data_IF_985746163057
#
_entry.id   IF_985746163057
#
_cell.length_a   1.000
_cell.length_b   1.000
_cell.length_c   1.000
_cell.angle_alpha   90.00
_cell.angle_beta   90.00
_cell.angle_gamma   90.00
#
_symmetry.space_group_name_H-M   'P 1'
#
loop_
_entity.id
_entity.type
_entity.pdbx_description
1 polymer ?
#
# COMPACT_ATOMS: atom_id res chain seq x y z
N UNK A 1 0.64 24.28 1.87
CA UNK A 1 2.04 23.71 1.27
C UNK A 1 2.84 23.84 2.20
N UNK A 2 3.17 24.50 2.60
CA UNK A 2 5.02 24.01 3.75
C UNK A 2 4.51 23.07 4.80
N UNK A 3 3.83 22.75 5.58
CA UNK A 3 3.10 21.89 6.09
C UNK A 3 3.27 20.45 6.10
N UNK A 4 2.48 20.69 4.37
CA UNK A 4 2.38 19.37 4.13
C UNK A 4 3.70 18.92 3.13
N UNK A 5 4.38 19.80 2.37
CA UNK A 5 5.94 19.39 2.22
C UNK A 5 6.39 18.81 3.40
N UNK A 6 6.97 19.29 4.61
CA UNK A 6 7.57 19.57 5.59
C UNK A 6 6.63 18.16 5.76
N UNK A 7 5.66 17.59 6.25
CA UNK A 7 5.23 15.86 6.71
C UNK A 7 5.72 15.31 5.19
N UNK A 8 5.90 15.54 4.27
CA UNK A 8 6.19 14.56 3.25
C UNK A 8 7.88 14.36 3.39
N UNK A 9 8.17 15.09 3.51
CA UNK A 9 10.09 15.29 3.93
C UNK A 9 10.21 14.10 5.06
N UNK A 10 9.36 14.66 6.33
CA UNK A 10 9.64 13.54 7.43
C UNK A 10 9.26 12.52 6.97
N UNK A 11 8.10 11.79 7.08
CA UNK A 11 7.80 10.61 6.12
C UNK A 11 8.77 9.77 5.43
N UNK A 12 9.64 10.77 4.40
CA UNK A 12 10.75 10.51 3.36
C UNK A 12 11.82 10.01 4.48
N UNK A 13 12.54 10.73 5.24
CA UNK A 13 13.61 10.50 6.36
C UNK A 13 13.42 9.59 7.14
N UNK A 14 12.29 9.29 7.92
CA UNK A 14 11.70 8.33 8.68
C UNK A 14 11.77 6.95 7.91
N UNK A 15 11.06 6.90 6.94
CA UNK A 15 11.31 5.68 5.69
C UNK A 15 12.51 5.31 5.57
N UNK A 16 12.88 6.26 5.37
CA UNK A 16 14.88 5.97 4.66
C UNK A 16 15.58 5.75 5.89
N UNK A 17 15.36 6.03 7.38
CA UNK A 17 15.99 5.44 8.22
C UNK A 17 15.77 4.55 8.91
N UNK A 18 14.49 4.19 9.02
CA UNK A 18 14.13 3.13 9.32
C UNK A 18 14.28 1.35 8.37
N UNK A 19 14.45 2.05 7.29
CA UNK A 19 14.58 0.50 6.21
C UNK A 19 16.08 1.02 5.92
N UNK A 20 17.28 1.96 6.32
CA UNK A 20 18.52 1.35 6.50
C UNK A 20 18.69 0.81 8.14
N UNK A 21 18.08 1.00 8.79
CA UNK A 21 18.33 0.08 10.53
C UNK A 21 17.94 -1.12 10.02
N UNK A 22 16.83 -1.43 9.18
CA UNK A 22 16.45 -2.91 8.79
C UNK A 22 17.54 -3.49 8.07
N UNK A 23 17.87 -3.10 7.06
CA UNK A 23 18.91 -3.20 6.37
C UNK A 23 20.10 -3.51 6.75
N UNK A 24 20.58 -2.86 7.77
CA UNK A 24 21.94 -2.44 8.69
C UNK A 24 22.17 -3.74 9.91
N UNK A 25 21.03 -4.23 10.04
CA UNK A 25 20.76 -5.22 10.98
C UNK A 25 20.36 -6.40 10.56
N UNK A 26 20.77 -6.86 9.02
CA UNK A 26 20.04 -7.64 8.26
C UNK A 26 18.48 -8.32 8.87
N UNK A 27 17.89 -7.54 9.04
CA UNK A 27 16.75 -7.55 9.97
C UNK A 27 15.70 -8.82 9.40
N UNK A 28 15.43 -9.59 10.59
CA UNK A 28 13.94 -11.09 10.10
C UNK A 28 12.89 -10.74 9.30
N UNK A 29 12.87 -9.10 9.28
CA UNK A 29 11.36 -8.65 8.74
C UNK A 29 11.88 -8.20 7.10
N UNK A 30 13.06 -8.62 6.48
CA UNK A 30 12.97 -8.33 5.10
C UNK A 30 13.34 -9.94 4.18
N UNK A 31 12.16 -9.95 3.83
CA UNK A 31 12.29 -11.49 2.84
C UNK A 31 13.77 -11.41 2.10
N UNK A 32 14.63 -12.57 1.91
CA UNK A 32 15.51 -12.44 1.03
C UNK A 32 15.23 -12.85 -0.55
N UNK A 33 15.24 -12.45 -1.21
CA UNK A 33 15.22 -13.15 -2.57
C UNK A 33 16.69 -13.49 -3.44
N UNK A 34 16.15 -14.29 -4.01
CA UNK A 34 17.03 -15.56 -4.58
C UNK A 34 17.42 -15.45 -6.03
N UNK A 35 19.09 -15.09 -6.60
CA UNK A 35 18.52 -15.17 -8.29
C UNK A 35 17.62 -15.94 -8.68
N UNK A 36 16.84 -15.76 -9.91
CA UNK A 36 16.25 -17.08 -10.68
C UNK A 36 16.33 -17.01 -12.33
N UNK A 37 16.36 -17.62 -12.66
CA UNK A 37 16.40 -17.75 -14.37
C UNK A 37 15.17 -17.04 -15.10
N UNK A 38 14.19 -16.41 -14.39
CA UNK A 38 13.55 -14.71 -14.64
C UNK A 38 14.30 -13.68 -13.80
N UNK A 39 14.40 -13.41 -13.07
CA UNK A 39 15.06 -12.45 -12.49
C UNK A 39 16.07 -11.55 -13.53
N UNK A 40 16.41 -9.67 -13.13
CA UNK A 40 17.55 -9.14 -13.29
C UNK A 40 18.57 -9.30 -12.26
N UNK A 41 18.52 -9.60 -11.03
CA UNK A 41 19.35 -9.20 -9.98
C UNK A 41 19.88 -10.88 -10.37
N UNK A 42 21.70 -10.54 -9.87
CA UNK A 42 22.32 -11.52 -9.97
C UNK A 42 23.00 -11.74 -8.57
N UNK A 43 22.44 -10.98 -7.72
CA UNK A 43 22.94 -11.08 -5.88
C UNK A 43 21.33 -11.63 -5.09
N UNK A 44 21.84 -11.79 -4.08
CA UNK A 44 20.53 -11.91 -3.02
C UNK A 44 20.19 -10.60 -2.75
N UNK A 45 19.06 -10.17 -2.78
CA UNK A 45 17.96 -8.90 -2.27
C UNK A 45 17.30 -8.92 -1.68
N UNK A 46 17.26 -7.95 -0.50
CA UNK A 46 16.48 -7.93 0.47
C UNK A 46 15.08 -7.42 0.62
N UNK A 47 13.91 -7.64 0.09
CA UNK A 47 12.40 -7.67 0.22
C UNK A 47 11.52 -7.18 1.14
N UNK A 48 11.01 -6.09 0.87
CA UNK A 48 10.32 -5.37 1.93
C UNK A 48 10.25 -4.00 2.60
N UNK A 49 10.51 -3.38 1.39
CA UNK A 49 10.56 -1.80 1.74
C UNK A 49 9.37 -1.17 2.02
N UNK A 50 8.39 -1.76 1.21
CA UNK A 50 6.65 -1.31 1.72
C UNK A 50 6.53 -1.70 3.29
N UNK A 51 6.87 -2.39 3.72
CA UNK A 51 7.21 -2.59 5.38
C UNK A 51 7.17 -1.15 6.26
N UNK A 52 8.62 -0.80 5.44
CA UNK A 52 8.82 0.89 6.09
C UNK A 52 8.02 1.99 5.82
N UNK A 53 7.68 1.40 4.56
CA UNK A 53 6.95 2.91 4.28
C UNK A 53 5.49 2.91 5.11
N UNK A 54 5.28 1.84 5.07
CA UNK A 54 3.71 1.22 5.43
C UNK A 54 3.63 1.33 7.60
N UNK A 55 4.72 1.50 8.04
CA UNK A 55 5.06 1.98 9.48
C UNK A 55 5.23 3.09 9.60
N UNK A 56 5.60 3.92 8.87
CA UNK A 56 5.97 5.03 9.05
C UNK A 56 4.46 5.63 8.70
N UNK A 57 4.11 5.35 7.68
CA UNK A 57 2.89 6.51 6.87
C UNK A 57 1.71 6.16 8.09
N UNK A 58 1.19 5.27 8.48
CA UNK A 58 0.45 4.65 9.61
C UNK A 58 1.10 5.54 10.71
N UNK A 59 2.68 5.23 11.43
CA UNK A 59 2.43 6.47 12.64
C UNK A 59 2.22 7.52 12.19
N UNK A 60 2.85 8.62 11.45
CA UNK A 60 2.16 9.79 11.01
C UNK A 60 1.08 9.92 10.71
N UNK A 61 -0.05 9.16 10.48
CA UNK A 61 -1.73 8.89 10.32
C UNK A 61 -2.24 8.79 11.92
N UNK A 62 -1.79 7.88 12.52
CA UNK A 62 -1.69 8.36 13.87
C UNK A 62 -1.49 9.63 14.71
N UNK A 63 -0.55 10.21 14.16
CA UNK A 63 -0.32 10.82 15.08
C UNK A 63 -0.98 12.22 14.98
N UNK A 64 -1.57 12.43 13.40
CA UNK A 64 -2.30 13.65 12.87
C UNK A 64 -3.82 13.45 13.44
N UNK A 65 -4.31 12.32 14.09
CA UNK A 65 -5.53 11.88 13.84
C UNK A 65 -5.53 12.08 15.67
N UNK A 66 -4.30 11.82 16.14
CA UNK A 66 -3.81 12.44 17.86
C UNK A 66 -4.02 13.47 18.02
N UNK A 67 -3.34 14.39 17.54
CA UNK A 67 -3.52 15.88 17.39
C UNK A 67 -4.34 17.15 16.84
N UNK A 68 -5.43 15.96 16.12
CA UNK A 68 -7.03 16.61 16.13
C UNK A 68 -6.86 16.88 14.27
N UNK A 69 -5.64 16.62 14.04
CA UNK A 69 -5.94 17.16 12.27
C UNK A 69 -7.09 16.08 11.48
N UNK A 70 -7.88 16.52 11.80
CA UNK A 70 -8.91 15.87 10.81
C UNK A 70 -8.87 15.52 9.05
N UNK A 71 -7.68 15.16 8.67
CA UNK A 71 -8.38 15.26 6.91
C UNK A 71 -9.56 14.19 6.25
N UNK A 72 -9.32 13.08 6.74
CA UNK A 72 -10.35 12.34 6.50
C UNK A 72 -10.41 11.45 7.54
N UNK A 73 -12.19 11.30 7.73
CA UNK A 73 -12.66 10.64 8.35
C UNK A 73 -12.48 8.53 8.09
N UNK A 74 -10.74 8.08 8.75
CA UNK A 74 -10.72 7.24 8.14
C UNK A 74 -11.58 5.77 9.06
N UNK A 75 -12.35 5.55 8.31
CA UNK A 75 -13.58 4.61 9.24
C UNK A 75 -12.59 3.60 9.86
N UNK A 76 -12.66 2.39 11.09
CA UNK A 76 -12.31 1.43 11.24
C UNK A 76 -12.12 0.46 9.93
N UNK A 77 -12.62 0.24 9.00
CA UNK A 77 -12.78 -0.56 8.05
C UNK A 77 -12.07 -0.33 6.90
N UNK A 78 -11.68 1.54 6.91
CA UNK A 78 -10.60 1.73 5.85
C UNK A 78 -9.47 1.56 6.26
N UNK A 79 -9.07 1.42 7.83
CA UNK A 79 -8.07 1.26 8.62
C UNK A 79 -7.64 -0.20 8.23
N UNK A 80 -8.94 -1.53 8.36
CA UNK A 80 -8.68 -2.50 8.26
C UNK A 80 -8.41 -2.91 7.31
N UNK A 81 -8.79 -2.44 5.86
CA UNK A 81 -8.33 -2.90 4.85
C UNK A 81 -7.07 -2.47 4.27
N UNK A 82 -6.89 -1.41 4.74
CA UNK A 82 -5.14 -1.04 4.59
C UNK A 82 -4.27 -1.85 5.21
N UNK A 83 -4.31 -2.00 6.12
CA UNK A 83 -3.51 -2.96 6.99
C UNK A 83 -3.95 -4.61 6.57
N UNK A 84 -5.16 -5.02 6.02
CA UNK A 84 -5.46 -6.27 5.37
C UNK A 84 -4.49 -6.54 4.23
N UNK A 85 -4.17 -5.43 3.19
CA UNK A 85 -3.46 -4.88 1.86
C UNK A 85 -1.93 -5.68 2.32
N UNK A 86 -1.37 -4.53 3.20
CA UNK A 86 -0.17 -4.38 3.49
C UNK A 86 0.49 -5.84 4.13
N UNK A 87 -0.47 -6.40 5.15
CA UNK A 87 0.01 -7.62 5.29
C UNK A 87 -0.06 -8.83 4.50
N UNK A 88 -1.18 -9.08 4.13
CA UNK A 88 -1.31 -9.83 2.39
C UNK A 88 0.08 -9.91 1.65
N UNK A 89 1.01 -8.30 1.57
CA UNK A 89 1.62 -8.14 0.04
C UNK A 89 2.63 -8.50 1.32
N UNK A 90 3.47 -8.52 2.63
CA UNK A 90 4.19 -8.71 3.13
C UNK A 90 4.44 -10.80 3.12
N UNK A 91 3.14 -10.88 3.63
CA UNK A 91 3.05 -12.46 3.78
C UNK A 91 3.46 -13.40 2.19
N UNK A 92 2.59 -12.22 1.50
CA UNK A 92 3.19 -12.77 -0.37
C UNK A 92 4.39 -12.86 -0.52
N UNK A 93 5.35 -11.96 -0.07
CA UNK A 93 7.25 -11.82 0.22
C UNK A 93 7.60 -12.77 0.48
N UNK A 94 6.88 -13.09 1.77
CA UNK A 94 7.85 -13.99 2.32
C UNK A 94 7.71 -15.95 2.19
N UNK A 95 6.13 -16.41 2.17
CA UNK A 95 5.49 -17.60 2.05
C UNK A 95 5.47 -18.15 0.64
N UNK A 96 5.36 -16.84 -0.61
CA UNK A 96 5.28 -17.19 -1.93
C UNK A 96 3.61 -17.76 -1.97
N UNK A 97 2.67 -16.84 -1.72
CA UNK A 97 1.05 -17.69 -1.64
C UNK A 97 0.34 -18.03 -2.41
N UNK A 98 -0.36 -19.31 -2.52
CA UNK A 98 -0.98 -19.63 -3.96
C UNK A 98 -1.77 -18.23 -4.57
N UNK A 99 -1.91 -18.45 -6.19
CA UNK A 99 -2.29 -17.62 -6.94
C UNK A 99 -3.62 -17.09 -6.59
N UNK A 100 -4.67 -18.27 -5.93
CA UNK A 100 -5.83 -18.12 -5.32
C UNK A 100 -6.26 -17.60 -4.38
N UNK A 101 -5.26 -17.97 -3.45
CA UNK A 101 -4.72 -17.07 -1.96
C UNK A 101 -4.81 -15.87 -2.58
N UNK A 102 -4.17 -15.22 -2.94
CA UNK A 102 -3.42 -13.51 -3.36
C UNK A 102 -4.60 -12.78 -4.23
N UNK A 103 -5.26 -13.57 -4.45
CA UNK A 103 -6.09 -12.95 -5.62
C UNK A 103 -7.70 -12.70 -4.75
N UNK A 104 -7.93 -13.74 -4.04
CA UNK A 104 -9.17 -13.54 -3.05
C UNK A 104 -9.14 -12.33 -2.06
N UNK A 105 -7.98 -12.85 -1.10
CA UNK A 105 -7.71 -11.90 0.15
C UNK A 105 -7.29 -10.54 -0.45
N UNK A 106 -6.55 -10.10 -1.93
CA UNK A 106 -6.41 -9.05 -2.58
C UNK A 106 -7.52 -8.06 -2.63
N UNK A 107 -8.42 -9.46 -3.24
CA UNK A 107 -9.73 -8.64 -3.94
C UNK A 107 -10.62 -7.80 -3.29
N UNK A 108 -11.02 -9.11 -1.82
CA UNK A 108 -11.28 -8.47 -0.73
C UNK A 108 -11.16 -7.56 0.04
N UNK A 109 -10.22 -7.26 0.25
CA UNK A 109 -9.46 -5.98 0.92
C UNK A 109 -9.51 -4.91 0.36
N UNK A 110 -9.62 -4.74 -0.85
CA UNK A 110 -9.26 -3.63 -1.97
C UNK A 110 -11.54 -3.64 -2.39
N UNK A 111 -11.81 -4.43 -2.05
CA UNK A 111 -13.31 -4.05 -2.10
C UNK A 111 -13.99 -3.27 -0.61
N UNK A 112 -13.23 -4.06 0.42
CA UNK A 112 -13.90 -3.68 1.61
C UNK A 112 -13.20 -1.83 1.72
N UNK A 113 -11.74 -1.74 1.19
CA UNK A 113 -11.15 -0.49 1.16
C UNK A 113 -11.75 0.74 0.28
N UNK A 114 -12.54 -0.19 -1.15
CA UNK A 114 -13.28 1.01 -2.09
C UNK A 114 -14.74 1.19 -1.12
N UNK A 115 -15.56 0.16 -0.78
CA UNK A 115 -16.03 0.48 0.03
C UNK A 115 -16.46 1.66 1.17
N UNK A 116 -15.08 1.58 2.09
CA UNK A 116 -15.22 2.24 3.19
C UNK A 116 -14.70 3.52 2.57
N UNK A 117 -14.24 4.15 1.50
CA UNK A 117 -13.65 5.59 1.35
C UNK A 117 -13.99 6.09 -0.52
N UNK A 118 -15.12 5.49 -1.01
CA UNK A 118 -15.63 5.80 -2.23
C UNK A 118 -16.76 5.93 -2.05
N UNK A 119 -17.41 5.02 -1.15
CA UNK A 119 -18.99 4.70 -1.67
C UNK A 119 -19.97 5.69 -1.96
N UNK A 120 -19.29 7.31 -1.13
CA UNK A 120 -20.39 8.26 -1.09
C UNK A 120 -19.80 9.44 -1.32
N UNK A 121 -18.66 9.15 -2.71
CA UNK A 121 -17.72 10.27 -2.98
C UNK A 121 -18.02 10.96 -4.31
N UNK A 122 -18.24 12.25 -4.65
CA UNK A 122 -18.56 12.46 -6.05
C UNK A 122 -17.69 12.35 -7.01
N UNK A 123 -17.83 12.08 -8.14
CA UNK A 123 -17.25 11.32 -9.08
C UNK A 123 -16.38 12.69 -10.18
N UNK A 124 -15.45 13.48 -9.63
CA UNK A 124 -15.01 14.53 -10.84
C UNK A 124 -14.91 13.60 -12.45
N UNK A 125 -15.15 14.34 -13.51
CA UNK A 125 -14.86 13.80 -14.63
C UNK A 125 -15.17 14.91 -15.59
N UNK A 126 -14.02 15.55 -16.42
CA UNK A 126 -14.13 16.04 -17.16
C UNK A 126 -14.26 17.92 -16.53
N UNK A 127 -13.91 18.15 -15.82
CA UNK A 127 -14.59 19.09 -14.73
C UNK A 127 -15.76 19.10 -13.76
N UNK A 128 -16.54 18.23 -14.31
CA UNK A 128 -17.75 18.03 -13.79
C UNK A 128 -18.25 17.05 -12.85
N UNK A 129 -19.13 17.13 -11.76
CA UNK A 129 -19.54 16.04 -10.85
C UNK A 129 -20.62 15.72 -10.96
N UNK A 130 -20.17 13.83 -10.88
CA UNK A 130 -21.22 13.20 -11.00
C UNK A 130 -21.49 12.21 -9.71
N UNK A 131 -22.79 11.85 -9.45
CA UNK A 131 -22.89 11.23 -8.69
C UNK A 131 -23.58 10.05 -9.16
N UNK A 132 -22.57 9.05 -9.02
CA UNK A 132 -22.49 7.69 -9.43
C UNK A 132 -23.17 6.89 -8.21
N UNK A 133 -23.96 5.51 -8.32
CA UNK A 133 -24.08 4.80 -7.17
C UNK A 133 -23.35 4.39 -6.25
N UNK A 134 -23.18 4.35 -5.07
CA UNK A 134 -22.26 4.03 -4.00
C UNK A 134 -21.63 2.30 -4.64
N UNK A 135 -22.64 1.75 -5.12
CA UNK A 135 -22.77 -0.09 -5.72
C UNK A 135 -21.58 0.17 -6.75
N UNK A 136 -21.64 1.14 -8.01
CA UNK A 136 -20.79 0.85 -9.33
C UNK A 136 -19.52 1.92 -8.58
N UNK A 137 -19.08 2.68 -7.76
CA UNK A 137 -18.19 3.34 -7.44
C UNK A 137 -17.50 2.05 -6.78
N UNK A 138 -17.86 1.56 -5.70
CA UNK A 138 -17.55 0.55 -4.96
C UNK A 138 -16.81 -0.56 -6.03
N UNK A 139 -17.48 -1.34 -6.71
CA UNK A 139 -16.90 -2.25 -7.79
C UNK A 139 -16.19 -1.68 -8.82
N UNK A 140 -15.94 -0.64 -9.27
CA UNK A 140 -14.88 0.07 -10.17
C UNK A 140 -13.48 0.43 -8.88
N UNK A 141 -14.12 1.34 -7.75
CA UNK A 141 -12.76 1.58 -7.16
C UNK A 141 -12.37 0.17 -6.65
N UNK A 142 -13.09 -0.83 -6.40
CA UNK A 142 -11.97 -2.30 -6.12
C UNK A 142 -11.14 -2.84 -7.11
N UNK A 143 -11.99 -2.90 -8.18
CA UNK A 143 -10.75 -3.12 -9.15
C UNK A 143 -9.99 -2.65 -9.48
N UNK A 144 -9.98 -1.28 -10.27
CA UNK A 144 -8.80 -0.10 -10.14
C UNK A 144 -7.76 -0.70 -9.25
N UNK A 145 -8.02 -0.83 -7.57
CA UNK A 145 -7.34 -0.56 -6.88
C UNK A 145 -6.59 -1.95 -7.24
N UNK A 146 -7.30 -2.73 -7.13
CA UNK A 146 -6.99 -4.66 -7.50
C UNK A 146 -5.70 -4.99 -8.26
N UNK A 147 -6.38 -3.86 -9.67
CA UNK A 147 -5.40 -3.83 -10.66
C UNK A 147 -4.56 -3.09 -10.68
N UNK A 148 -4.13 -2.07 -10.25
CA UNK A 148 -2.83 -1.02 -10.06
C UNK A 148 -1.72 -1.84 -9.10
N UNK A 149 -2.72 -2.40 -7.96
CA UNK A 149 -1.87 -3.51 -6.72
C UNK A 149 -1.05 -4.79 -7.33
N UNK A 150 -1.56 -5.52 -8.42
CA UNK A 150 -1.26 -6.27 -9.08
C UNK A 150 -0.15 -6.05 -10.58
N UNK A 151 -0.49 -4.83 -11.20
CA UNK A 151 0.45 -4.01 -11.81
C UNK A 151 1.86 -3.63 -11.29
N UNK A 152 1.59 -3.29 -10.49
CA UNK A 152 2.91 -2.69 -9.58
C UNK A 152 3.81 -3.72 -9.40
N UNK A 153 3.03 -4.95 -8.57
CA UNK A 153 3.81 -6.40 -8.24
C UNK A 153 4.09 -6.83 -9.46
N UNK A 154 3.76 -6.55 -10.58
CA UNK A 154 4.53 -6.96 -11.89
C UNK A 154 5.35 -6.47 -12.41
N UNK A 155 5.16 -5.17 -12.21
CA UNK A 155 6.68 -4.40 -12.64
C UNK A 155 7.67 -4.62 -11.63
N UNK A 156 7.70 -4.59 -10.62
CA UNK A 156 8.63 -4.71 -10.30
C UNK A 156 9.21 -5.97 -10.04
N UNK A 157 9.31 -6.52 -11.17
CA UNK A 157 10.43 -7.46 -11.40
C UNK A 157 11.49 -7.12 -12.15
N UNK A 158 11.46 -5.67 -12.31
CA UNK A 158 12.46 -4.74 -12.96
C UNK A 158 13.06 -4.08 -11.83
N UNK A 159 14.31 -3.77 -11.61
CA UNK A 159 15.16 -3.10 -10.31
C UNK A 159 14.67 -1.38 -10.78
N UNK A 160 13.75 -0.84 -10.03
CA UNK A 160 13.62 0.51 -9.88
C UNK A 160 12.41 0.83 -10.51
N UNK A 161 11.02 0.02 -10.76
CA UNK A 161 10.24 0.67 -11.92
C UNK A 161 9.02 0.93 -11.41
N UNK A 162 8.91 0.53 -9.98
CA UNK A 162 7.61 0.37 -9.29
C UNK A 162 7.72 1.23 -7.90
#
# INVERSE_FOLDING_TARGET
MIESFLIALTAAALTAAFLFWLLRNDSILLAKDMPSSRGLHQRVVPRGGGLAIFAVVTLLAALGYLNGTRGAELTLVTVASLVGVAVMGFLDDRFNLSVSGRFLAGFAFTALLAAGSLADQPVLMFGQEYNLSSGVLVVVGALSIFWLMNLFNFMDGADGVA
#
